data_IF_926246174691
#
_entry.id   IF_926246174691
#
_cell.length_a   1.000
_cell.length_b   1.000
_cell.length_c   1.000
_cell.angle_alpha   90.00
_cell.angle_beta   90.00
_cell.angle_gamma   90.00
#
_symmetry.space_group_name_H-M   'P 1'
#
loop_
_entity.id
_entity.type
_entity.pdbx_description
1 polymer ?
#
# COMPACT_ATOMS: atom_id res chain seq x y z
N UNK A 1 -27.83 13.48 57.78
CA UNK A 1 -27.18 14.38 56.96
C UNK A 1 -26.14 13.25 56.79
N UNK A 2 -26.23 13.13 55.84
CA UNK A 2 -24.36 12.26 55.69
C UNK A 2 -24.34 12.09 54.33
N UNK A 3 -23.59 12.69 53.58
CA UNK A 3 -23.37 13.21 52.32
C UNK A 3 -22.63 12.16 51.35
N UNK A 4 -23.03 11.10 50.65
CA UNK A 4 -22.66 10.19 49.70
C UNK A 4 -21.80 11.10 48.44
N UNK A 5 -20.80 10.60 48.49
CA UNK A 5 -19.48 10.73 47.43
C UNK A 5 -19.65 10.24 46.21
N UNK A 6 -20.22 10.33 45.16
CA UNK A 6 -20.18 9.29 44.35
C UNK A 6 -18.84 9.02 42.93
N UNK A 7 -18.07 7.99 43.28
CA UNK A 7 -16.88 7.73 42.64
C UNK A 7 -17.26 7.81 41.13
N UNK A 8 -16.81 8.71 40.76
CA UNK A 8 -16.48 8.84 39.04
C UNK A 8 -15.40 7.62 38.17
N UNK A 9 -15.49 6.22 37.81
CA UNK A 9 -15.22 5.30 37.42
C UNK A 9 -14.82 5.79 35.82
N UNK A 10 -13.55 6.57 36.03
CA UNK A 10 -12.66 7.03 34.58
C UNK A 10 -13.00 4.86 34.18
N UNK A 11 -13.71 4.86 33.10
CA UNK A 11 -13.82 3.42 32.21
C UNK A 11 -12.59 4.31 30.71
N UNK A 12 -11.68 3.52 30.97
CA UNK A 12 -10.32 3.53 29.63
C UNK A 12 -10.98 2.73 28.53
N UNK A 13 -11.32 3.42 27.48
CA UNK A 13 -11.52 2.54 26.77
C UNK A 13 -10.30 2.02 25.77
N UNK A 14 -9.60 1.32 26.04
CA UNK A 14 -8.37 0.69 25.25
C UNK A 14 -9.34 -0.17 24.15
N UNK A 15 -9.07 0.36 22.90
CA UNK A 15 -9.80 0.14 21.77
C UNK A 15 -8.89 -1.27 21.38
N UNK A 16 -8.85 -2.14 21.65
CA UNK A 16 -8.28 -3.67 21.11
C UNK A 16 -8.68 -3.94 20.12
N UNK A 17 -7.81 -3.13 18.80
CA UNK A 17 -8.04 -3.91 17.63
C UNK A 17 -8.16 -5.41 17.28
N UNK A 18 -8.93 -5.93 16.76
CA UNK A 18 -8.76 -7.39 16.78
C UNK A 18 -8.11 -7.97 15.44
N UNK A 19 -7.11 -9.09 16.50
CA UNK A 19 -5.84 -9.46 15.78
C UNK A 19 -6.62 -10.32 14.64
N UNK A 20 -6.77 -9.37 13.12
CA UNK A 20 -6.75 -10.44 12.07
C UNK A 20 -5.99 -10.94 11.69
N UNK A 21 -5.82 -12.82 11.75
CA UNK A 21 -5.05 -13.16 10.66
C UNK A 21 -5.93 -14.21 9.89
N UNK A 22 -6.03 -13.26 8.63
CA UNK A 22 -7.31 -13.78 7.82
C UNK A 22 -6.45 -14.71 6.50
N UNK A 23 -5.98 -15.86 6.33
CA UNK A 23 -6.25 -16.76 5.31
C UNK A 23 -7.59 -16.66 4.80
N UNK A 24 -8.56 -15.69 3.95
CA UNK A 24 -9.60 -16.09 3.20
C UNK A 24 -9.67 -16.23 1.66
N UNK A 25 -10.29 -17.16 1.44
CA UNK A 25 -11.05 -16.52 0.00
C UNK A 25 -11.56 -15.32 0.21
N UNK A 26 -11.53 -15.02 -1.11
CA UNK A 26 -11.84 -13.32 -1.41
C UNK A 26 -13.32 -13.03 -1.07
N UNK A 27 -13.67 -12.89 0.44
CA UNK A 27 -14.76 -12.28 1.23
C UNK A 27 -14.61 -10.59 1.23
N UNK A 28 -15.46 -10.67 -0.21
CA UNK A 28 -15.73 -8.74 -0.30
C UNK A 28 -16.28 -7.76 0.90
N UNK A 29 -17.86 -8.89 1.59
CA UNK A 29 -18.50 -8.57 2.61
C UNK A 29 -17.23 -8.02 3.52
N UNK A 30 -16.19 -9.02 4.17
CA UNK A 30 -15.77 -8.27 5.29
C UNK A 30 -14.76 -7.02 5.03
N UNK A 31 -14.35 -7.03 3.58
CA UNK A 31 -13.37 -5.43 3.47
C UNK A 31 -13.97 -4.39 3.23
N UNK A 32 -15.24 -4.56 2.58
CA UNK A 32 -16.47 -3.31 3.03
C UNK A 32 -16.49 -3.37 4.38
N UNK A 33 -16.79 -3.57 5.53
CA UNK A 33 -16.89 -3.69 6.59
C UNK A 33 -15.53 -3.08 7.03
N UNK A 34 -14.58 -3.43 7.03
CA UNK A 34 -13.29 -2.58 7.73
C UNK A 34 -13.00 -1.33 6.81
N UNK A 35 -13.19 -0.69 5.97
CA UNK A 35 -13.07 -0.03 5.08
C UNK A 35 -14.37 1.40 5.44
N UNK A 36 -15.60 0.70 5.75
CA UNK A 36 -16.85 1.66 6.76
C UNK A 36 -16.14 1.90 8.07
N UNK A 37 -15.41 0.80 8.78
CA UNK A 37 -15.06 1.45 9.98
C UNK A 37 -13.45 1.64 9.95
N UNK A 38 -12.97 2.10 9.23
CA UNK A 38 -11.99 2.90 9.10
C UNK A 38 -12.40 4.14 8.80
N UNK A 39 -12.56 5.17 9.53
CA UNK A 39 -12.80 6.16 8.93
C UNK A 39 -12.40 6.66 7.33
N UNK A 40 -13.46 6.98 6.79
CA UNK A 40 -12.55 7.77 5.13
C UNK A 40 -11.78 8.75 4.82
N UNK A 41 -11.11 9.25 5.94
CA UNK A 41 -10.23 10.04 6.12
C UNK A 41 -8.68 9.77 6.86
N UNK A 42 -8.65 8.28 6.91
CA UNK A 42 -7.03 7.71 7.19
C UNK A 42 -6.71 7.45 6.21
N UNK A 43 -5.04 8.23 6.47
CA UNK A 43 -3.91 7.75 5.39
C UNK A 43 -3.95 6.28 5.41
N UNK A 44 -3.79 5.38 4.67
CA UNK A 44 -3.42 4.26 4.44
C UNK A 44 -1.83 3.92 2.97
N UNK A 45 -1.32 2.91 3.60
CA UNK A 45 -0.50 2.39 2.34
C UNK A 45 -0.95 0.98 2.02
N UNK A 46 -0.97 1.18 1.09
CA UNK A 46 -1.14 -0.23 -0.34
C UNK A 46 -0.12 -0.83 -1.02
N UNK A 47 0.76 -1.96 -0.62
CA UNK A 47 1.80 -2.68 -1.49
C UNK A 47 1.57 -3.62 -2.58
N UNK A 48 1.90 -3.44 -3.53
CA UNK A 48 1.92 -4.59 -4.47
C UNK A 48 3.34 -5.61 -3.93
N UNK A 49 2.92 -6.62 -3.44
CA UNK A 49 3.68 -7.66 -2.33
C UNK A 49 4.36 -8.77 -3.58
N UNK A 50 4.21 -8.85 -4.53
CA UNK A 50 5.13 -9.79 -5.24
C UNK A 50 5.91 -9.30 -6.06
N UNK A 51 6.28 -8.26 -6.30
CA UNK A 51 7.82 -7.45 -6.48
C UNK A 51 8.11 -6.17 -5.83
N UNK A 52 8.06 -6.37 -4.44
CA UNK A 52 8.35 -4.97 -3.59
C UNK A 52 10.06 -5.27 -3.13
N UNK A 53 10.81 -4.74 -3.41
CA UNK A 53 11.45 -5.05 -2.38
C UNK A 53 12.23 -3.61 -0.99
N UNK A 54 11.56 -3.20 -0.88
CA UNK A 54 11.64 -1.71 -0.11
C UNK A 54 10.54 -2.30 0.89
N UNK A 55 10.16 -3.31 1.28
CA UNK A 55 9.13 -3.72 2.47
C UNK A 55 9.59 -2.72 3.50
N UNK A 56 10.66 -3.38 3.77
CA UNK A 56 11.26 -3.20 5.42
C UNK A 56 11.54 -1.48 5.39
N UNK A 57 11.66 -0.83 4.19
CA UNK A 57 11.36 0.92 3.99
C UNK A 57 9.85 1.27 4.74
N UNK A 58 9.19 0.75 3.65
CA UNK A 58 7.77 0.80 4.18
C UNK A 58 7.36 0.77 5.67
N UNK A 59 7.66 -0.41 6.34
CA UNK A 59 7.20 -0.52 7.73
C UNK A 59 8.05 0.05 8.79
N UNK A 60 9.12 1.20 8.20
CA UNK A 60 9.72 1.71 8.80
C UNK A 60 9.29 3.07 9.00
N UNK A 61 8.52 3.48 7.95
CA UNK A 61 7.94 4.82 7.89
C UNK A 61 6.21 5.34 8.39
N UNK A 62 5.80 3.30 8.42
CA UNK A 62 4.43 3.36 8.98
C UNK A 62 4.70 3.06 10.52
N UNK A 63 5.31 2.82 10.50
CA UNK A 63 5.06 2.64 12.28
C UNK A 63 6.09 4.10 12.96
N UNK A 64 6.45 4.52 12.60
CA UNK A 64 7.06 6.35 12.57
C UNK A 64 5.79 7.17 12.58
N UNK A 65 4.92 7.13 11.43
CA UNK A 65 4.15 7.76 11.56
C UNK A 65 2.28 7.40 11.55
N UNK A 66 2.60 6.02 12.54
CA UNK A 66 0.90 5.36 12.72
C UNK A 66 -0.09 5.22 11.52
N UNK A 67 0.91 4.31 10.46
CA UNK A 67 0.06 4.82 9.08
C UNK A 67 -0.14 3.09 9.12
N UNK A 68 -1.32 2.60 8.96
CA UNK A 68 -1.53 1.20 8.92
C UNK A 68 -1.27 0.61 6.95
N UNK A 69 -0.62 -0.49 6.87
CA UNK A 69 0.30 -1.10 5.60
C UNK A 69 -0.89 -2.23 5.47
N UNK A 70 -1.51 -2.40 4.12
CA UNK A 70 -1.78 -3.51 3.89
C UNK A 70 -0.74 -3.88 2.82
N UNK A 71 -0.68 -5.19 2.65
CA UNK A 71 0.68 -5.37 1.91
C UNK A 71 -0.70 -6.52 0.55
N UNK A 72 -0.41 -6.62 -0.63
CA UNK A 72 -1.50 -7.93 -1.16
C UNK A 72 -0.72 -8.38 -1.88
N UNK A 73 -0.59 -9.47 -2.30
CA UNK A 73 0.14 -10.87 -3.13
C UNK A 73 -0.49 -11.54 -3.47
N UNK A 74 -0.81 -12.54 -4.29
CA UNK A 74 -0.73 -13.75 -5.11
C UNK A 74 -0.58 -15.10 -4.27
N UNK A 75 0.58 -14.82 -4.06
CA UNK A 75 1.60 -16.11 -2.98
C UNK A 75 1.31 -15.76 -1.44
N UNK A 76 1.07 -16.80 -0.66
CA UNK A 76 1.20 -16.68 0.94
C UNK A 76 3.08 -15.88 0.83
N UNK A 77 3.12 -15.16 2.00
CA UNK A 77 4.50 -14.80 2.07
C UNK A 77 3.99 -14.11 3.82
N UNK A 78 5.48 -13.84 4.32
CA UNK A 78 5.65 -13.67 5.41
C UNK A 78 5.51 -11.65 5.99
N UNK A 79 4.97 -11.25 7.00
CA UNK A 79 4.80 -10.02 7.02
C UNK A 79 5.52 -9.69 8.56
N UNK A 80 5.42 -8.85 9.24
CA UNK A 80 5.76 -8.36 10.28
C UNK A 80 4.45 -8.32 11.31
N UNK A 81 4.90 -9.19 12.71
CA UNK A 81 3.41 -9.47 13.36
C UNK A 81 3.59 -7.54 14.23
N UNK A 82 2.66 -6.87 13.63
CA UNK A 82 1.84 -5.89 14.38
C UNK A 82 0.93 -4.98 13.63
N UNK A 83 0.54 -4.34 14.69
CA UNK A 83 -1.29 -3.85 14.13
C UNK A 83 -1.56 -3.31 13.25
N UNK A 84 -0.42 -2.52 13.22
CA UNK A 84 -0.44 -1.60 11.56
C UNK A 84 -0.32 -2.25 10.49
N UNK A 85 0.88 -3.76 10.55
CA UNK A 85 0.52 -4.36 9.30
C UNK A 85 -0.54 -5.47 9.01
N UNK A 86 -1.11 -5.53 7.89
CA UNK A 86 -1.85 -6.75 7.20
C UNK A 86 -1.09 -7.18 5.91
N UNK A 87 -1.95 -8.41 5.78
CA UNK A 87 -0.99 -9.32 4.89
C UNK A 87 -2.88 -9.77 4.48
N UNK A 88 -2.71 -9.71 3.08
CA UNK A 88 -4.32 -10.02 2.08
C UNK A 88 -3.19 -11.00 1.19
N UNK A 89 -3.98 -12.22 1.06
CA UNK A 89 -3.44 -13.06 0.20
C UNK A 89 -4.63 -13.05 -1.35
N UNK A 90 -4.84 -12.98 -1.67
CA UNK A 90 -5.92 -12.73 -3.22
C UNK A 90 -5.73 -14.35 -4.09
N UNK A 91 -7.09 -15.00 -4.27
CA UNK A 91 -7.05 -15.97 -5.30
C UNK A 91 -6.21 -15.86 -6.29
N UNK A 92 -6.18 -17.29 -7.20
CA UNK A 92 -4.73 -17.18 -8.39
C UNK A 92 -5.35 -16.55 -9.63
N UNK A 93 -6.16 -15.63 -9.73
CA UNK A 93 -6.69 -14.83 -10.63
C UNK A 93 -5.03 -13.67 -11.20
N UNK A 94 -4.97 -13.79 -12.50
CA UNK A 94 -4.06 -13.38 -13.09
C UNK A 94 -3.59 -11.93 -12.78
N UNK A 95 -4.59 -11.24 -12.23
CA UNK A 95 -4.38 -9.73 -11.99
C UNK A 95 -5.24 -9.30 -10.92
N UNK A 96 -5.38 -10.42 -9.74
CA UNK A 96 -6.54 -10.67 -8.80
C UNK A 96 -5.35 -9.39 -7.57
N UNK A 97 -4.44 -9.67 -7.51
CA UNK A 97 -4.12 -8.04 -6.58
C UNK A 97 -4.06 -6.98 -6.96
N UNK A 98 -3.66 -6.93 -8.30
CA UNK A 98 -3.67 -5.55 -9.29
C UNK A 98 -5.67 -5.08 -8.58
N UNK A 99 -6.51 -6.01 -8.95
CA UNK A 99 -7.83 -5.33 -9.11
C UNK A 99 -8.42 -5.08 -7.54
N UNK A 100 -7.84 -5.89 -6.61
CA UNK A 100 -7.67 -5.64 -5.25
C UNK A 100 -7.37 -4.46 -4.54
N UNK A 101 -5.87 -4.19 -5.07
CA UNK A 101 -5.36 -2.87 -4.49
C UNK A 101 -5.89 -1.35 -5.51
N UNK A 102 -6.33 -1.24 -7.17
CA UNK A 102 -7.51 -0.82 -7.57
C UNK A 102 -8.76 -0.35 -7.00
N UNK A 103 -9.47 -1.43 -6.14
CA UNK A 103 -10.63 -1.47 -5.69
C UNK A 103 -10.39 -0.75 -4.64
N UNK A 104 -9.37 -0.74 -3.56
CA UNK A 104 -9.27 -0.35 -1.84
C UNK A 104 -8.47 0.89 -2.59
N UNK A 105 -7.94 1.65 -3.53
CA UNK A 105 -7.18 2.80 -3.75
C UNK A 105 -8.32 4.27 -3.68
N UNK A 106 -7.58 5.14 -2.93
CA UNK A 106 -9.00 6.38 -2.81
C UNK A 106 -7.81 7.65 -2.63
N UNK A 107 -8.35 8.70 -2.54
CA UNK A 107 -7.50 10.22 -2.44
C UNK A 107 -6.23 10.08 -1.16
N UNK A 108 -6.84 9.46 0.09
CA UNK A 108 -5.93 9.46 1.21
C UNK A 108 -4.93 7.84 0.90
N UNK A 109 -4.81 7.02 0.16
CA UNK A 109 -4.07 5.81 0.08
C UNK A 109 -2.92 6.43 -0.81
N UNK A 110 -1.39 5.65 -0.15
CA UNK A 110 -0.60 5.89 -0.72
C UNK A 110 -0.17 4.25 -1.32
N UNK A 111 0.28 4.09 -2.47
CA UNK A 111 0.21 2.83 -3.29
C UNK A 111 1.46 2.28 -3.66
N UNK A 112 2.34 1.25 -3.33
CA UNK A 112 3.90 1.29 -4.12
C UNK A 112 3.28 -0.06 -4.79
N UNK A 113 3.82 0.33 -5.92
CA UNK A 113 3.85 -0.80 -7.39
C UNK A 113 5.26 -0.39 -7.95
N UNK A 114 5.59 -1.32 -8.44
CA UNK A 114 6.39 -1.00 -10.46
C UNK A 114 5.80 -1.50 -11.38
N UNK A 115 4.23 -1.48 -11.37
CA UNK A 115 3.14 -2.06 -12.24
C UNK A 115 2.54 -0.70 -12.68
N UNK A 116 2.85 -0.26 -14.19
CA UNK A 116 2.42 1.39 -14.77
C UNK A 116 0.69 0.78 -14.74
N UNK A 117 0.50 -0.14 -15.30
CA UNK A 117 -0.82 -0.32 -15.50
C UNK A 117 -1.64 -0.22 -14.15
N UNK A 118 -1.36 -0.97 -12.79
CA UNK A 118 -2.21 -0.83 -12.04
C UNK A 118 -1.89 0.88 -11.12
N UNK A 119 -0.25 1.71 -11.65
CA UNK A 119 -0.03 2.81 -11.10
C UNK A 119 -1.60 3.56 -11.81
N UNK A 120 -1.61 3.66 -13.09
CA UNK A 120 -2.54 4.54 -14.00
C UNK A 120 -3.98 4.42 -13.09
N UNK A 121 -4.29 2.97 -12.97
CA UNK A 121 -5.67 2.22 -12.10
C UNK A 121 -5.67 3.06 -11.40
N UNK A 122 -4.88 3.60 -10.22
CA UNK A 122 -4.69 3.74 -8.88
C UNK A 122 -5.24 5.31 -8.46
N UNK A 123 -4.04 5.96 -9.56
CA UNK A 123 -4.05 7.46 -10.15
C UNK A 123 -5.30 7.82 -10.50
N UNK A 124 -6.25 6.94 -10.95
CA UNK A 124 -7.42 7.39 -11.85
C UNK A 124 -8.80 7.51 -10.47
N UNK A 125 -8.25 6.77 -9.41
CA UNK A 125 -9.20 6.69 -8.10
C UNK A 125 -7.74 7.87 -6.99
N UNK A 126 -7.39 8.52 -7.40
CA UNK A 126 -6.90 9.99 -6.60
C UNK A 126 -5.74 9.45 -5.85
N UNK A 127 -5.40 8.53 -6.07
CA UNK A 127 -4.29 7.64 -4.58
C UNK A 127 -2.99 8.40 -4.88
N UNK A 128 -2.11 8.60 -4.47
CA UNK A 128 -0.61 8.93 -4.48
C UNK A 128 0.53 7.59 -4.93
N UNK A 129 0.95 7.31 -6.21
CA UNK A 129 1.71 6.16 -6.47
C UNK A 129 3.13 6.22 -6.59
N UNK A 130 3.78 5.62 -5.79
CA UNK A 130 5.18 5.53 -5.85
C UNK A 130 5.70 3.97 -6.17
N UNK A 131 6.79 4.84 -6.94
CA UNK A 131 7.79 3.31 -7.65
C UNK A 131 8.53 2.66 -6.58
N UNK A 132 9.25 1.48 -6.17
CA UNK A 132 10.26 1.03 -5.47
C UNK A 132 10.96 1.69 -5.34
N UNK A 133 11.58 2.64 -6.24
CA UNK A 133 12.56 3.59 -6.43
C UNK A 133 12.49 4.82 -6.03
N UNK A 134 11.61 5.32 -5.37
CA UNK A 134 10.70 6.45 -4.61
C UNK A 134 10.47 7.87 -5.81
N UNK A 135 10.22 7.09 -7.03
CA UNK A 135 9.78 8.15 -7.87
C UNK A 135 8.24 8.32 -7.95
N UNK A 136 7.62 9.62 -7.93
CA UNK A 136 6.06 9.40 -7.98
C UNK A 136 5.89 9.16 -9.55
N UNK A 137 4.76 8.25 -9.81
CA UNK A 137 3.92 8.03 -10.68
C UNK A 137 2.63 9.48 -10.45
N UNK A 138 2.72 10.08 -11.85
CA UNK A 138 1.74 11.26 -12.43
C UNK A 138 0.68 11.05 -13.17
N UNK A 139 -0.82 11.84 -13.35
CA UNK A 139 -1.20 11.82 -13.88
C UNK A 139 -0.66 12.16 -15.70
N UNK A 140 -0.24 13.52 -15.42
CA UNK A 140 0.94 13.61 -16.86
C UNK A 140 1.62 13.20 -17.29
N UNK A 141 2.84 12.14 -16.09
CA UNK A 141 3.86 11.33 -16.95
C UNK A 141 3.28 9.74 -17.51
N UNK A 142 2.19 9.17 -16.51
CA UNK A 142 1.49 7.82 -16.61
C UNK A 142 1.70 7.49 -17.80
N UNK A 143 0.95 8.40 -19.05
CA UNK A 143 0.90 8.10 -20.72
C UNK A 143 1.85 8.13 -21.40
N UNK A 144 3.16 8.91 -21.17
CA UNK A 144 3.84 8.71 -21.63
C UNK A 144 5.24 7.16 -21.61
N UNK A 145 4.78 6.73 -19.98
CA UNK A 145 5.45 6.00 -19.32
C UNK A 145 4.59 4.25 -19.47
N UNK A 146 3.56 4.16 -20.26
CA UNK A 146 2.93 3.01 -20.88
C UNK A 146 3.44 2.93 -22.34
N UNK A 147 3.64 4.21 -22.56
CA UNK A 147 3.80 3.92 -23.88
C UNK A 147 5.37 3.75 -24.55
N UNK A 148 6.27 4.02 -23.36
CA UNK A 148 7.63 3.81 -23.26
C UNK A 148 7.73 2.10 -22.55
N UNK A 149 6.73 1.64 -22.31
CA UNK A 149 6.93 0.39 -21.69
C UNK A 149 6.55 -0.37 -22.60
N UNK A 150 5.14 -0.46 -23.63
CA UNK A 150 5.05 -0.92 -24.71
C UNK A 150 6.36 -0.73 -26.28
N UNK A 151 6.94 -0.43 -26.76
CA UNK A 151 7.95 -0.03 -27.06
C UNK A 151 8.94 -0.43 -26.75
N UNK A 152 9.24 -0.54 -25.18
CA UNK A 152 10.43 -1.59 -24.91
C UNK A 152 10.19 -2.88 -25.06
N UNK A 153 8.99 -3.56 -24.82
CA UNK A 153 8.42 -4.64 -24.91
C UNK A 153 8.65 -5.65 -26.03
N UNK A 154 7.93 -4.45 -27.16
CA UNK A 154 8.29 -5.01 -28.39
C UNK A 154 9.91 -5.12 -28.92
N UNK A 155 10.68 -4.60 -28.90
CA UNK A 155 12.04 -4.36 -29.31
C UNK A 155 12.77 -5.62 -28.08
N UNK A 156 12.54 -6.31 -26.87
CA UNK A 156 12.82 -7.02 -26.54
C UNK A 156 12.55 -8.26 -27.26
N UNK A 157 11.01 -8.34 -27.56
CA UNK A 157 10.46 -9.73 -28.16
C UNK A 157 11.18 -9.86 -29.64
N UNK A 158 11.89 -8.46 -30.57
CA UNK A 158 12.60 -8.39 -31.60
C UNK A 158 13.81 -8.99 -31.46
N UNK A 159 14.66 -9.05 -29.86
CA UNK A 159 15.96 -9.37 -29.38
C UNK A 159 16.69 -8.45 -29.63
N UNK A 160 16.23 -6.96 -30.23
CA UNK A 160 17.42 -5.90 -30.07
C UNK A 160 17.88 -5.21 -29.16
N UNK A 161 17.61 -5.54 -27.51
CA UNK A 161 17.99 -5.34 -26.15
C UNK A 161 18.24 -6.17 -25.39
N UNK A 162 19.56 -6.73 -25.26
CA UNK A 162 19.74 -7.49 -24.35
C UNK A 162 19.74 -6.76 -22.85
N UNK A 163 19.53 -7.28 -21.90
CA UNK A 163 19.94 -7.25 -19.88
C UNK A 163 18.87 -6.57 -19.50
N UNK A 164 18.44 -6.74 -17.92
CA UNK A 164 17.67 -6.53 -17.18
C UNK A 164 17.86 -5.15 -16.77
N UNK A 165 16.94 -4.44 -15.81
CA UNK A 165 17.06 -3.33 -15.33
C UNK A 165 18.10 -3.22 -14.09
N UNK A 166 19.14 -2.35 -13.95
CA UNK A 166 19.96 -2.76 -12.75
C UNK A 166 19.87 -2.73 -11.00
N UNK A 167 20.29 -3.52 -10.44
CA UNK A 167 20.05 -4.17 -9.42
C UNK A 167 19.36 -2.94 -8.84
N UNK A 168 18.90 -3.16 -7.34
CA UNK A 168 18.51 -1.85 -6.76
C UNK A 168 19.39 -1.48 -5.73
N UNK A 169 19.53 -0.42 -5.58
CA UNK A 169 20.79 0.22 -4.82
C UNK A 169 20.16 0.64 -3.38
N UNK A 170 21.00 0.80 -2.01
CA UNK A 170 20.99 1.52 -0.95
C UNK A 170 20.67 3.04 -1.68
N UNK A 171 20.95 3.69 -2.30
CA UNK A 171 20.36 4.96 -2.84
C UNK A 171 19.30 4.91 -2.96
N UNK A 172 18.72 4.06 -3.73
CA UNK A 172 16.95 4.12 -4.28
C UNK A 172 16.26 3.78 -2.72
N UNK A 173 17.09 2.63 -1.72
CA UNK A 173 15.98 2.51 -0.69
C UNK A 173 15.92 4.29 -0.08
N UNK A 174 17.30 4.50 0.00
CA UNK A 174 17.14 6.32 0.73
C UNK A 174 15.84 7.16 -0.02
N UNK A 175 16.15 7.45 -1.29
CA UNK A 175 15.44 8.01 -2.35
C UNK A 175 13.81 7.55 -1.74
N UNK A 176 13.36 6.24 -1.59
CA UNK A 176 12.37 5.64 -1.63
C UNK A 176 11.90 6.07 -0.08
N UNK A 177 12.61 6.31 1.25
CA UNK A 177 12.61 6.60 2.45
C UNK A 177 11.84 8.23 2.03
N UNK A 178 12.52 8.70 1.91
CA UNK A 178 12.02 9.94 1.26
C UNK A 178 10.92 10.98 0.95
N UNK A 179 10.83 10.07 -0.41
CA UNK A 179 9.50 10.31 -1.19
C UNK A 179 8.24 9.63 -0.08
N UNK A 180 8.57 8.52 0.33
CA UNK A 180 7.29 7.85 1.35
C UNK A 180 6.98 9.13 2.29
N UNK A 181 7.78 9.06 3.03
CA UNK A 181 8.07 9.92 4.64
C UNK A 181 7.29 11.54 3.52
N UNK A 182 8.04 12.12 2.79
CA UNK A 182 7.00 13.50 2.15
C UNK A 182 5.52 13.18 1.98
N UNK A 183 5.21 12.22 0.78
CA UNK A 183 3.92 12.13 0.57
C UNK A 183 2.88 11.62 1.73
N UNK A 184 3.33 11.06 2.47
CA UNK A 184 2.68 10.29 3.58
C UNK A 184 2.26 12.07 4.92
N UNK A 185 3.22 12.98 5.21
CA UNK A 185 3.29 14.29 5.49
C UNK A 185 2.56 15.54 4.74
N UNK A 186 2.43 15.17 3.39
CA UNK A 186 1.43 15.96 2.63
C UNK A 186 -0.15 15.40 3.23
N UNK A 187 -0.21 14.52 3.16
CA UNK A 187 -1.19 13.66 3.28
C UNK A 187 -2.41 13.91 4.91
N UNK A 188 -1.14 14.19 5.74
CA UNK A 188 -1.66 13.97 6.99
C UNK A 188 -2.57 15.77 7.58
N UNK A 189 -1.96 16.28 6.55
CA UNK A 189 -2.48 17.68 6.91
C UNK A 189 -3.80 18.45 6.38
#
# INVERSE_FOLDING_TARGET
MVFGWTKWALVGATSALPRFNMVARADFSGMRRWMSDAAPHTSIILVDGDACPVKEEIYKVAYRRNVPVTVVSNSPFRVPVHPLVRRVVVSDGFDAADDWIADAAHAKAVVITADILLADRCLKMGACVLSPAGKAFTTSSIGSQIATRAIMADLRAGGDIMGGPAPFSKTDRSRFLSALDEVLGRLSR
#
